data_IF_557809507021
#
_entry.id   IF_557809507021
#
_cell.length_a   1.000
_cell.length_b   1.000
_cell.length_c   1.000
_cell.angle_alpha   90.00
_cell.angle_beta   90.00
_cell.angle_gamma   90.00
#
_symmetry.space_group_name_H-M   'P 1'
#
loop_
_entity.id
_entity.type
_entity.pdbx_description
1 polymer ?
#
# COMPACT_ATOMS: atom_id res chain seq x y z
N UNK A 1 -23.42 -7.45 29.44
CA UNK A 1 -23.71 -6.14 28.90
C UNK A 1 -22.59 -5.59 27.97
N UNK A 2 -23.51 -5.24 26.76
CA UNK A 2 -22.06 -4.74 26.06
C UNK A 2 -21.25 -3.52 26.19
N UNK A 3 -19.64 -4.11 25.51
CA UNK A 3 -18.75 -3.03 25.05
C UNK A 3 -19.05 -2.69 23.73
N UNK A 4 -19.88 -1.61 23.22
CA UNK A 4 -19.72 -1.15 22.32
C UNK A 4 -18.21 -0.73 22.14
N UNK A 5 -17.36 -1.52 21.05
CA UNK A 5 -16.27 -1.41 20.67
C UNK A 5 -16.74 -0.33 19.55
N UNK A 6 -16.67 1.04 19.30
CA UNK A 6 -17.00 1.75 18.19
C UNK A 6 -16.11 1.15 16.91
N UNK A 7 -17.21 0.80 16.08
CA UNK A 7 -16.65 0.54 14.99
C UNK A 7 -16.18 1.87 14.00
N UNK A 8 -14.86 2.22 14.38
CA UNK A 8 -14.18 2.94 13.21
C UNK A 8 -15.30 2.84 11.53
N UNK A 9 -15.88 3.71 11.45
CA UNK A 9 -16.39 3.97 9.94
C UNK A 9 -14.96 3.48 9.45
N UNK A 10 -15.27 2.49 8.09
CA UNK A 10 -14.14 2.03 7.11
C UNK A 10 -14.18 3.18 6.12
N UNK A 11 -13.46 4.20 5.83
CA UNK A 11 -13.40 5.43 5.19
C UNK A 11 -12.65 5.35 3.80
N UNK A 12 -13.65 5.60 2.36
CA UNK A 12 -12.66 5.25 1.30
C UNK A 12 -12.86 6.61 0.49
N UNK A 13 -11.87 6.95 0.12
CA UNK A 13 -11.12 8.06 -0.68
C UNK A 13 -11.27 7.99 -2.27
N UNK A 14 -12.49 8.80 -3.19
CA UNK A 14 -12.62 8.52 -4.38
C UNK A 14 -12.34 10.14 -5.20
N UNK A 15 -11.27 10.23 -6.39
CA UNK A 15 -10.99 11.38 -6.97
C UNK A 15 -10.69 11.22 -8.30
N UNK A 16 -12.02 11.72 -9.23
CA UNK A 16 -12.29 11.52 -10.34
C UNK A 16 -12.96 13.07 -10.76
N UNK A 17 -12.31 13.93 -11.90
CA UNK A 17 -13.11 15.09 -12.08
C UNK A 17 -14.37 14.84 -12.83
N UNK A 18 -14.75 13.58 -13.46
CA UNK A 18 -15.72 13.14 -14.12
C UNK A 18 -16.51 13.16 -12.93
N UNK A 19 -18.45 13.75 -12.84
CA UNK A 19 -19.31 13.44 -11.80
C UNK A 19 -20.15 12.49 -11.95
N UNK A 20 -20.28 12.11 -13.13
CA UNK A 20 -21.02 10.42 -13.40
C UNK A 20 -20.34 9.09 -12.90
N UNK A 21 -18.66 9.45 -13.40
CA UNK A 21 -18.17 8.55 -12.90
C UNK A 21 -17.68 8.55 -11.68
N UNK A 22 -17.71 9.58 -10.67
CA UNK A 22 -17.74 9.29 -9.09
C UNK A 22 -18.41 8.79 -8.74
N UNK A 23 -19.92 9.52 -9.40
CA UNK A 23 -21.42 8.58 -8.73
C UNK A 23 -21.37 6.92 -8.54
N UNK A 24 -20.87 6.75 -9.78
CA UNK A 24 -21.15 4.92 -10.13
C UNK A 24 -20.34 4.59 -9.19
N UNK A 25 -19.02 4.75 -9.39
CA UNK A 25 -17.65 4.69 -8.30
C UNK A 25 -18.29 4.20 -6.87
N UNK A 26 -19.14 5.55 -6.53
CA UNK A 26 -19.66 5.71 -5.20
C UNK A 26 -20.80 4.70 -4.77
N UNK A 27 -21.04 4.22 -5.60
CA UNK A 27 -22.76 3.39 -5.20
C UNK A 27 -21.51 1.92 -5.13
N UNK A 28 -20.88 1.87 -5.83
CA UNK A 28 -20.30 0.18 -5.63
C UNK A 28 -19.31 0.37 -4.28
N UNK A 29 -18.48 1.74 -3.68
CA UNK A 29 -18.20 1.64 -2.39
C UNK A 29 -18.73 1.19 -1.27
N UNK A 30 -20.44 2.29 -1.70
CA UNK A 30 -21.51 2.22 -0.58
C UNK A 30 -21.98 0.52 0.06
N UNK A 31 -21.70 0.00 -1.47
CA UNK A 31 -22.16 -1.54 -1.27
C UNK A 31 -20.87 -2.33 -0.64
N UNK A 32 -19.81 -1.86 -0.16
CA UNK A 32 -18.91 -2.62 0.85
C UNK A 32 -18.61 -2.11 2.12
N UNK A 33 -19.85 -1.32 2.34
CA UNK A 33 -19.98 -0.53 3.92
C UNK A 33 -18.98 0.40 4.18
N UNK A 34 -18.39 0.63 3.24
CA UNK A 34 -17.22 1.99 3.42
C UNK A 34 -17.70 3.17 3.40
N UNK A 35 -17.64 3.91 4.46
CA UNK A 35 -17.97 5.97 4.09
C UNK A 35 -17.15 6.47 3.17
N UNK A 36 -18.19 6.82 2.33
CA UNK A 36 -17.26 7.30 1.39
C UNK A 36 -17.26 9.14 1.31
N UNK A 37 -15.72 9.58 1.24
CA UNK A 37 -15.19 10.94 0.55
C UNK A 37 -15.19 10.39 -0.90
N UNK A 38 -16.08 11.69 -1.87
CA UNK A 38 -15.63 12.12 -3.10
C UNK A 38 -15.05 13.50 -2.74
N UNK A 39 -14.36 13.80 -3.69
CA UNK A 39 -13.48 14.81 -4.30
C UNK A 39 -12.94 14.80 -5.65
N UNK A 40 -13.13 16.38 -6.64
CA UNK A 40 -13.14 16.60 -7.70
C UNK A 40 -11.53 17.28 -8.16
N UNK A 41 -11.11 17.32 -7.24
CA UNK A 41 -9.66 17.87 -7.64
C UNK A 41 -8.78 17.53 -6.87
N UNK A 42 -6.94 17.51 -7.49
CA UNK A 42 -5.57 17.83 -6.79
C UNK A 42 -5.30 18.31 -5.32
N UNK A 43 -6.02 19.48 -5.59
CA UNK A 43 -6.06 19.95 -4.48
C UNK A 43 -7.14 19.62 -3.16
N UNK A 44 -7.99 19.23 -3.06
CA UNK A 44 -9.30 18.70 -2.16
C UNK A 44 -8.46 17.35 -2.23
N UNK A 45 -7.42 16.45 -3.12
CA UNK A 45 -7.12 14.85 -2.49
C UNK A 45 -6.00 15.49 -1.83
N UNK A 46 -4.84 16.28 -1.80
CA UNK A 46 -4.04 16.53 -0.49
C UNK A 46 -4.35 16.70 0.60
N UNK A 47 -5.80 17.78 0.94
CA UNK A 47 -6.11 17.60 1.52
C UNK A 47 -6.60 17.02 2.36
N UNK A 48 -7.64 16.02 1.74
CA UNK A 48 -7.89 14.80 2.62
C UNK A 48 -7.10 13.65 3.25
N UNK A 49 -5.50 13.64 2.22
CA UNK A 49 -4.59 12.60 2.59
C UNK A 49 -4.21 13.47 3.76
N UNK A 50 -3.99 14.67 4.48
CA UNK A 50 -3.30 14.95 5.17
C UNK A 50 -3.95 15.04 6.39
N UNK A 51 -5.44 15.38 5.89
CA UNK A 51 -6.10 15.51 7.20
C UNK A 51 -7.06 14.07 7.94
N UNK A 52 -7.35 13.24 6.82
CA UNK A 52 -8.08 11.40 7.02
C UNK A 52 -7.23 10.58 6.67
N UNK A 53 -7.62 9.73 7.85
CA UNK A 53 -7.19 8.36 7.32
C UNK A 53 -8.32 7.17 6.35
N UNK A 54 -7.92 6.80 6.12
CA UNK A 54 -8.30 5.73 4.48
C UNK A 54 -7.82 4.49 4.33
N UNK A 55 -9.08 3.83 4.07
CA UNK A 55 -8.70 2.14 3.64
C UNK A 55 -8.45 1.49 2.43
N UNK A 56 -8.73 3.17 1.63
CA UNK A 56 -8.71 2.93 0.32
C UNK A 56 -8.95 4.21 -0.25
N UNK A 57 -7.79 4.13 -1.22
CA UNK A 57 -8.14 5.69 -1.92
C UNK A 57 -7.68 5.11 -3.61
N UNK A 58 -9.10 5.83 -4.42
CA UNK A 58 -9.02 5.45 -6.02
C UNK A 58 -8.79 7.15 -6.31
N UNK A 59 -7.63 6.93 -7.57
CA UNK A 59 -7.34 8.20 -7.92
C UNK A 59 -7.69 8.36 -9.78
N UNK A 60 -8.12 8.59 -10.09
CA UNK A 60 -8.13 8.86 -11.85
C UNK A 60 -6.80 9.57 -11.44
N UNK A 61 -6.23 9.22 -13.03
CA UNK A 61 -4.56 9.54 -13.10
C UNK A 61 -5.04 10.97 -13.87
N UNK A 62 -6.38 11.45 -14.88
CA UNK A 62 -6.39 12.30 -15.72
C UNK A 62 -7.33 13.16 -14.72
N UNK A 63 -6.68 13.34 -13.46
CA UNK A 63 -7.26 14.42 -12.81
C UNK A 63 -6.24 15.69 -12.94
N UNK A 64 -7.27 16.89 -13.48
CA UNK A 64 -6.24 18.22 -12.97
C UNK A 64 -5.30 18.46 -14.59
N UNK A 65 -4.47 18.91 -14.53
CA UNK A 65 -3.27 19.43 -15.48
C UNK A 65 -1.67 18.13 -15.42
N UNK A 66 -1.28 17.58 -16.62
CA UNK A 66 -0.32 17.08 -16.60
C UNK A 66 0.04 16.13 -15.36
N UNK A 67 1.01 15.90 -14.78
CA UNK A 67 1.22 14.86 -13.88
C UNK A 67 1.35 15.01 -12.17
N UNK A 68 0.47 16.27 -11.75
CA UNK A 68 0.08 16.41 -10.78
C UNK A 68 -0.82 15.22 -9.88
N UNK A 69 -1.38 14.65 -10.31
CA UNK A 69 -1.95 13.26 -9.69
C UNK A 69 -0.88 12.40 -9.06
N UNK A 70 -0.06 11.90 -10.29
CA UNK A 70 1.39 11.47 -9.56
C UNK A 70 1.93 11.92 -9.03
N UNK A 71 2.19 13.43 -8.69
CA UNK A 71 3.03 14.03 -7.77
C UNK A 71 2.57 13.88 -6.47
N UNK A 72 1.02 14.05 -6.23
CA UNK A 72 0.19 14.03 -5.07
C UNK A 72 0.36 12.82 -4.71
N UNK A 73 0.55 11.60 -5.00
CA UNK A 73 0.38 10.17 -4.57
C UNK A 73 2.05 9.82 -4.30
N UNK A 74 2.82 10.82 -5.00
CA UNK A 74 4.53 10.62 -4.05
C UNK A 74 4.65 11.32 -3.03
N UNK A 75 4.03 12.83 -3.13
CA UNK A 75 3.74 13.73 -1.58
C UNK A 75 3.23 12.76 -0.45
N UNK A 76 1.86 12.03 -1.12
CA UNK A 76 1.32 11.35 0.41
C UNK A 76 1.98 9.75 0.69
N UNK A 77 2.85 9.29 -0.24
CA UNK A 77 3.60 8.47 0.25
C UNK A 77 4.88 8.45 0.56
N UNK A 78 5.52 9.68 0.52
CA UNK A 78 6.75 10.65 1.24
C UNK A 78 6.13 10.83 2.54
N UNK A 79 5.11 11.42 2.95
CA UNK A 79 4.00 11.33 4.22
C UNK A 79 3.70 10.56 4.96
N UNK A 80 4.21 9.12 4.74
CA UNK A 80 4.03 8.16 5.55
C UNK A 80 2.32 7.45 5.28
N UNK A 81 1.98 7.94 4.26
CA UNK A 81 0.10 7.35 3.93
C UNK A 81 0.52 5.60 3.38
N UNK A 82 -0.30 4.96 4.34
CA UNK A 82 -0.09 3.66 4.00
C UNK A 82 -0.83 3.13 3.08
N UNK A 83 -2.24 3.64 3.02
CA UNK A 83 -3.68 3.43 2.66
C UNK A 83 -3.32 2.45 0.94
N UNK A 84 -3.93 1.27 0.68
CA UNK A 84 -4.19 1.28 -0.61
C UNK A 84 -4.50 2.38 -1.59
N UNK A 85 -3.66 2.94 -2.60
CA UNK A 85 -3.63 3.49 -3.59
C UNK A 85 -4.13 2.93 -4.35
N UNK A 86 -5.44 2.82 -5.62
CA UNK A 86 -5.87 2.36 -6.70
C UNK A 86 -5.64 3.43 -7.85
N UNK A 87 -4.34 3.57 -8.80
CA UNK A 87 -5.15 3.99 -10.07
C UNK A 87 -5.80 3.75 -11.15
N UNK A 88 -6.57 4.97 -11.55
CA UNK A 88 -7.69 4.76 -12.66
C UNK A 88 -7.08 5.30 -13.62
N UNK A 89 -6.93 4.59 -15.11
CA UNK A 89 -6.17 5.01 -16.04
C UNK A 89 -6.85 4.86 -17.05
N UNK A 90 -7.28 5.83 -18.57
CA UNK A 90 -7.28 5.13 -19.64
C UNK A 90 -5.90 4.77 -20.41
N UNK A 91 -4.75 5.64 -20.05
CA UNK A 91 -4.25 5.49 -20.94
C UNK A 91 -3.16 5.76 -19.99
N UNK A 92 -1.65 4.66 -19.70
CA UNK A 92 -0.82 4.52 -18.96
C UNK A 92 0.71 4.56 -19.20
N UNK A 93 1.37 5.60 -19.94
CA UNK A 93 2.90 5.17 -20.56
C UNK A 93 3.47 4.52 -19.50
N UNK A 94 4.61 3.44 -20.23
CA UNK A 94 5.25 2.74 -19.24
C UNK A 94 6.15 3.70 -17.96
N UNK A 95 6.93 4.53 -18.71
CA UNK A 95 7.17 5.53 -17.86
C UNK A 95 6.32 6.03 -16.07
N UNK A 96 5.37 5.97 -16.77
CA UNK A 96 4.07 6.60 -15.61
C UNK A 96 4.36 5.09 -14.58
N UNK A 97 3.85 3.91 -15.12
CA UNK A 97 3.69 2.62 -14.72
C UNK A 97 4.48 2.20 -14.03
N UNK A 98 6.08 2.15 -14.20
CA UNK A 98 7.01 2.38 -13.34
C UNK A 98 7.28 2.69 -12.21
N UNK A 99 6.89 4.33 -12.25
CA UNK A 99 6.85 5.34 -11.15
C UNK A 99 5.31 4.54 -10.20
N UNK A 100 4.23 4.02 -10.77
CA UNK A 100 3.38 4.14 -10.04
C UNK A 100 3.24 2.18 -8.99
N UNK A 101 3.98 1.72 -9.63
CA UNK A 101 4.51 0.45 -9.13
C UNK A 101 5.39 0.75 -8.26
N UNK A 102 6.65 1.35 -8.12
CA UNK A 102 7.63 1.87 -7.34
C UNK A 102 7.24 2.55 -6.11
N UNK A 103 6.19 2.81 -6.25
CA UNK A 103 5.25 3.92 -4.89
C UNK A 103 4.40 2.68 -4.43
N UNK A 104 4.11 1.23 -4.81
CA UNK A 104 3.41 0.37 -4.23
C UNK A 104 1.92 0.54 -5.04
N UNK A 105 1.46 1.18 -6.23
CA UNK A 105 0.01 1.44 -5.67
C UNK A 105 -0.38 0.37 -7.37
N UNK A 106 -1.44 0.50 -6.53
CA UNK A 106 -2.47 -1.04 -7.67
C UNK A 106 -3.19 0.10 -9.35
N UNK A 107 -3.11 -0.52 -10.42
CA UNK A 107 -3.65 0.41 -11.47
C UNK A 107 -4.83 -0.68 -11.71
N UNK A 108 -6.13 0.32 -12.04
CA UNK A 108 -7.18 0.01 -12.88
C UNK A 108 -6.75 0.73 -14.20
N UNK A 109 -7.37 -0.47 -15.32
CA UNK A 109 -7.19 0.09 -16.45
C UNK A 109 -8.67 0.45 -16.85
N UNK A 110 -9.19 1.79 -17.25
CA UNK A 110 -10.51 2.64 -17.74
C UNK A 110 -10.35 1.83 -19.15
N UNK A 111 -11.88 1.46 -19.73
CA UNK A 111 -12.53 0.72 -19.09
C UNK A 111 -12.81 -0.52 -18.62
N UNK A 112 -13.60 -0.55 -17.11
CA UNK A 112 -13.45 -1.27 -16.48
C UNK A 112 -15.06 -1.64 -16.02
N UNK A 113 -15.57 -3.11 -15.75
CA UNK A 113 -16.43 -3.26 -15.56
C UNK A 113 -16.74 -3.38 -14.16
N UNK A 114 -17.47 -3.54 -12.81
CA UNK A 114 -17.87 -3.35 -11.60
C UNK A 114 -17.61 -4.49 -10.86
N UNK A 115 -17.11 -5.83 -11.67
CA UNK A 115 -16.92 -6.70 -11.10
C UNK A 115 -15.40 -6.91 -10.69
N UNK A 116 -14.90 -6.54 -11.57
CA UNK A 116 -13.19 -6.22 -11.83
C UNK A 116 -13.19 -5.44 -10.77
N UNK A 117 -13.44 -4.36 -10.61
CA UNK A 117 -13.30 -3.18 -9.50
C UNK A 117 -13.85 -4.08 -8.10
N UNK A 118 -15.18 -4.20 -8.01
CA UNK A 118 -14.96 -5.06 -6.79
C UNK A 118 -13.94 -6.15 -6.61
N UNK A 119 -13.58 -6.62 -7.15
CA UNK A 119 -12.95 -7.98 -6.75
C UNK A 119 -11.65 -7.15 -6.50
N UNK A 120 -10.73 -6.37 -6.84
CA UNK A 120 -9.74 -5.50 -6.50
C UNK A 120 -9.61 -4.53 -5.63
N UNK A 121 -11.09 -4.12 -4.86
CA UNK A 121 -11.34 -3.71 -3.89
C UNK A 121 -11.28 -4.36 -2.79
N UNK A 122 -11.93 -5.45 -2.73
CA UNK A 122 -12.16 -6.76 -1.67
C UNK A 122 -10.54 -7.18 -1.06
N UNK A 123 -9.51 -7.37 -2.74
CA UNK A 123 -7.92 -8.03 -2.59
C UNK A 123 -7.66 -6.47 -1.85
N UNK A 124 -7.40 -5.14 -1.77
CA UNK A 124 -6.70 -4.18 -1.38
C UNK A 124 -7.46 -4.46 0.24
N UNK A 125 -8.60 -4.35 0.43
CA UNK A 125 -9.24 -4.13 1.70
C UNK A 125 -9.06 -5.40 2.68
N UNK A 126 -9.22 -6.58 2.21
CA UNK A 126 -8.19 -7.64 2.38
C UNK A 126 -7.15 -7.65 3.20
N UNK A 127 -5.84 -7.27 2.44
CA UNK A 127 -4.55 -7.01 1.99
C UNK A 127 -4.17 -5.82 3.66
N UNK A 128 -4.77 -4.65 3.92
CA UNK A 128 -4.92 -4.12 4.37
C UNK A 128 -5.43 -4.60 6.16
N UNK A 129 -6.54 -5.58 6.09
CA UNK A 129 -6.61 -6.19 7.46
C UNK A 129 -5.33 -7.09 8.30
N UNK A 130 -5.57 -6.66 9.62
CA UNK A 130 -4.87 -7.66 10.78
C UNK A 130 -6.19 -8.41 10.57
N UNK A 131 -5.57 -9.97 10.01
CA UNK A 131 -6.57 -11.12 10.29
C UNK A 131 -7.91 -11.04 9.64
N UNK A 132 -8.03 -12.02 8.56
CA UNK A 132 -9.38 -13.09 8.20
C UNK A 132 -9.06 -13.12 7.09
N UNK A 133 -8.55 -14.60 6.95
CA UNK A 133 -9.09 -15.58 5.34
C UNK A 133 -10.22 -15.84 5.60
N UNK A 134 -10.69 -16.84 4.83
CA UNK A 134 -10.30 -17.27 3.14
C UNK A 134 -11.51 -17.08 2.18
N UNK A 135 -10.66 -16.95 0.72
CA UNK A 135 -10.53 -17.80 -0.16
C UNK A 135 -10.62 -16.90 -1.75
N UNK A 136 -10.14 -16.92 -2.88
CA UNK A 136 -9.62 -17.07 -4.27
C UNK A 136 -9.87 -15.58 -5.27
N UNK A 137 -8.99 -15.56 -5.96
CA UNK A 137 -7.97 -16.25 -7.07
C UNK A 137 -6.80 -15.64 -7.52
N UNK A 138 -5.64 -16.03 -7.39
CA UNK A 138 -4.48 -16.53 -8.24
C UNK A 138 -4.30 -15.40 -9.45
N UNK A 139 -2.77 -15.20 -9.28
CA UNK A 139 -2.27 -16.05 -11.02
C UNK A 139 -0.58 -16.93 -10.35
N UNK A 140 -0.62 -18.20 -11.02
CA UNK A 140 0.11 -19.41 -10.61
C UNK A 140 0.07 -20.56 -9.70
N UNK A 141 -0.67 -22.10 -10.74
CA UNK A 141 -0.95 -22.36 -9.57
C UNK A 141 0.55 -23.09 -8.79
N UNK A 142 0.68 -22.90 -7.60
CA UNK A 142 1.30 -23.33 -6.45
C UNK A 142 0.24 -23.85 -5.46
N UNK A 143 0.28 -25.05 -5.22
CA UNK A 143 -0.80 -25.41 -4.26
C UNK A 143 -0.71 -24.77 -2.78
N UNK A 144 -1.97 -24.61 -2.25
CA UNK A 144 -2.19 -23.92 -1.08
C UNK A 144 -0.93 -24.19 0.15
N UNK A 145 -0.83 -25.39 0.29
CA UNK A 145 0.36 -25.89 0.96
C UNK A 145 1.57 -25.63 0.80
N UNK A 146 1.84 -25.13 -0.67
CA UNK A 146 3.03 -24.76 -0.71
C UNK A 146 3.33 -23.41 -0.67
N UNK A 147 2.12 -22.67 -1.08
CA UNK A 147 1.94 -20.93 -0.90
C UNK A 147 2.14 -20.91 0.58
N UNK A 148 1.40 -21.38 1.52
CA UNK A 148 2.04 -21.59 2.93
C UNK A 148 3.30 -21.75 3.42
N UNK A 149 3.65 -22.72 2.75
CA UNK A 149 5.47 -23.26 3.48
C UNK A 149 6.47 -21.82 2.65
N UNK A 150 6.25 -21.19 1.53
CA UNK A 150 6.74 -20.35 1.25
C UNK A 150 6.73 -19.10 1.94
N UNK A 151 5.21 -18.76 2.48
CA UNK A 151 5.18 -17.48 3.06
C UNK A 151 5.80 -18.30 4.85
N UNK A 152 5.66 -18.69 5.26
CA UNK A 152 6.19 -19.58 6.67
C UNK A 152 7.71 -19.19 6.60
N UNK A 153 8.55 -19.76 5.80
CA UNK A 153 10.01 -19.46 5.10
C UNK A 153 10.23 -18.43 5.11
N UNK A 154 9.64 -17.53 4.28
CA UNK A 154 9.84 -15.57 4.03
C UNK A 154 9.82 -15.14 6.01
N UNK A 155 8.76 -15.86 6.64
CA UNK A 155 8.64 -15.36 8.13
C UNK A 155 10.01 -15.16 8.54
N UNK A 156 10.20 -16.59 8.75
CA UNK A 156 11.71 -17.26 9.30
C UNK A 156 12.58 -16.79 9.19
N UNK A 157 13.17 -15.64 7.70
CA UNK A 157 14.08 -15.61 6.70
C UNK A 157 13.71 -13.75 7.45
N UNK A 158 12.78 -12.95 7.52
CA UNK A 158 12.24 -12.24 8.03
C UNK A 158 13.10 -11.54 9.77
N UNK A 159 12.85 -12.70 10.46
CA UNK A 159 12.95 -12.87 11.82
C UNK A 159 14.53 -13.01 11.67
N UNK A 160 14.94 -14.25 11.37
CA UNK A 160 16.33 -14.46 11.66
C UNK A 160 17.49 -13.68 10.84
N UNK A 161 17.14 -12.84 10.10
CA UNK A 161 17.76 -12.06 9.35
C UNK A 161 17.49 -11.33 9.00
N UNK A 162 16.70 -10.54 8.18
CA UNK A 162 16.10 -9.27 7.93
C UNK A 162 16.27 -8.24 8.69
N UNK A 163 15.61 -8.53 9.73
CA UNK A 163 14.96 -7.75 10.92
C UNK A 163 16.92 -7.89 11.67
N UNK A 164 18.11 -8.80 12.29
CA UNK A 164 18.75 -8.57 13.02
C UNK A 164 19.56 -8.04 12.41
N UNK A 165 19.53 -7.95 10.83
CA UNK A 165 20.69 -7.02 10.46
C UNK A 165 20.56 -5.24 10.40
N UNK A 166 19.06 -5.41 9.98
CA UNK A 166 18.21 -4.08 10.10
C UNK A 166 18.86 -3.36 11.67
N UNK A 167 18.75 -4.01 12.27
CA UNK A 167 18.56 -3.42 13.88
C UNK A 167 20.09 -3.39 14.10
N UNK A 168 21.03 -4.84 13.79
CA UNK A 168 22.45 -4.29 13.65
C UNK A 168 23.27 -2.98 12.77
N UNK A 169 22.64 -2.37 11.63
CA UNK A 169 22.76 -1.68 10.79
C UNK A 169 22.02 -0.22 12.03
N UNK A 170 21.00 -0.26 11.98
CA UNK A 170 20.69 1.31 12.74
C UNK A 170 21.58 1.66 14.39
N UNK A 171 21.72 0.47 15.37
CA UNK A 171 23.00 0.45 16.29
C UNK A 171 24.20 1.27 15.77
N UNK A 172 24.63 0.30 15.08
CA UNK A 172 25.85 0.77 14.33
C UNK A 172 26.28 2.45 13.77
N UNK A 173 24.70 3.01 12.94
CA UNK A 173 24.71 3.98 12.71
C UNK A 173 24.60 4.08 11.03
N UNK A 174 24.85 2.94 10.79
CA UNK A 174 25.01 2.57 9.39
C UNK A 174 24.28 2.42 7.94
N UNK A 175 24.23 3.90 7.62
CA UNK A 175 23.52 4.21 6.55
C UNK A 175 23.33 3.43 5.43
N UNK A 176 24.54 2.49 4.91
CA UNK A 176 24.46 1.92 3.91
C UNK A 176 24.25 0.12 4.48
N UNK A 177 24.38 -0.26 5.29
CA UNK A 177 23.96 -1.20 5.60
C UNK A 177 22.37 -1.59 5.67
N UNK A 178 21.51 -0.49 6.58
CA UNK A 178 20.37 -0.29 6.52
C UNK A 178 19.72 -0.49 5.16
N UNK A 179 20.41 0.54 4.01
CA UNK A 179 19.79 0.73 3.00
C UNK A 179 20.25 -0.59 2.19
N UNK A 180 21.12 -1.49 2.23
CA UNK A 180 21.01 -2.76 1.53
C UNK A 180 20.13 -4.21 1.95
N UNK A 181 20.09 -4.12 3.38
CA UNK A 181 18.74 -4.61 4.14
C UNK A 181 17.70 -4.43 3.69
N UNK A 182 17.22 -2.86 3.80
CA UNK A 182 16.10 -2.47 3.24
C UNK A 182 15.43 -2.77 1.00
N UNK A 183 16.55 -2.81 0.75
CA UNK A 183 16.64 -2.87 -0.69
C UNK A 183 16.12 -4.70 -0.88
N UNK A 184 17.02 -5.49 -0.15
CA UNK A 184 17.00 -6.95 0.03
C UNK A 184 15.40 -7.12 0.10
N UNK A 185 14.76 -6.81 1.09
CA UNK A 185 13.25 -6.48 1.97
C UNK A 185 12.08 -5.88 0.95
N UNK A 186 12.36 -5.39 0.50
CA UNK A 186 11.22 -4.61 -0.54
C UNK A 186 11.66 -5.35 -2.07
N UNK A 187 12.57 -6.40 -2.36
CA UNK A 187 12.59 -7.01 -3.57
C UNK A 187 11.67 -8.23 -3.62
N UNK A 188 12.02 -8.77 -1.77
CA UNK A 188 11.71 -10.40 -1.47
C UNK A 188 9.75 -9.92 -1.30
N UNK A 189 10.01 -8.88 0.02
CA UNK A 189 8.43 -9.04 0.19
C UNK A 189 7.17 -9.27 -0.51
N UNK A 190 7.58 -8.53 -1.33
CA UNK A 190 6.46 -8.46 -2.64
C UNK A 190 5.74 -9.81 -3.73
N UNK A 191 7.59 -10.60 -3.69
CA UNK A 191 7.43 -12.37 -4.37
C UNK A 191 6.36 -13.20 -3.26
N UNK A 192 6.36 -12.58 -1.60
CA UNK A 192 5.89 -13.81 -0.88
C UNK A 192 4.20 -13.13 -0.33
N UNK A 193 3.68 -12.33 -1.11
CA UNK A 193 2.72 -11.35 -1.19
C UNK A 193 2.30 -10.81 0.35
N UNK A 194 3.60 -9.96 0.49
CA UNK A 194 3.69 -9.02 2.02
C UNK A 194 4.09 -7.48 1.33
N UNK A 195 3.32 -7.30 0.14
CA UNK A 195 3.08 -6.24 -0.64
C UNK A 195 3.19 -4.67 0.43
N UNK A 196 2.48 -4.60 1.44
CA UNK A 196 2.52 -3.88 2.41
C UNK A 196 4.03 -3.42 3.37
N UNK A 197 4.93 -4.75 3.66
CA UNK A 197 6.21 -4.71 4.37
C UNK A 197 7.18 -3.89 3.00
N UNK A 198 7.22 -4.64 1.89
CA UNK A 198 7.75 -4.33 0.70
C UNK A 198 7.24 -2.62 0.03
N UNK A 199 6.61 -1.92 -0.07
CA UNK A 199 6.31 -0.79 -0.13
C UNK A 199 7.02 0.14 0.99
N UNK A 200 6.72 -0.31 2.70
CA UNK A 200 7.75 0.44 3.66
C UNK A 200 9.06 0.41 3.57
N UNK A 201 9.55 -0.77 3.08
CA UNK A 201 10.73 -0.82 3.03
C UNK A 201 11.25 -0.27 1.56
N UNK A 202 10.84 0.18 0.40
CA UNK A 202 11.15 0.78 -0.60
C UNK A 202 11.19 2.49 -0.44
N UNK A 203 10.05 3.24 0.49
CA UNK A 203 10.32 4.12 0.93
C UNK A 203 11.61 4.38 2.07
N UNK A 204 11.91 3.89 2.56
CA UNK A 204 13.28 3.98 3.45
C UNK A 204 14.37 4.11 2.64
N UNK A 205 14.49 2.86 1.52
CA UNK A 205 15.61 2.38 0.61
C UNK A 205 15.67 3.76 0.20
N UNK A 206 14.86 4.56 -0.47
CA UNK A 206 14.40 5.48 -1.40
C UNK A 206 15.55 6.56 -0.68
N UNK A 207 14.55 6.83 0.50
CA UNK A 207 15.22 8.02 1.33
C UNK A 207 17.28 8.00 1.22
N UNK A 208 17.51 6.79 1.93
CA UNK A 208 19.09 6.27 2.15
C UNK A 208 19.58 6.60 0.79
N UNK A 209 19.18 5.89 -0.36
CA UNK A 209 19.83 6.42 -1.29
C UNK A 209 19.87 7.48 -2.04
N UNK A 210 19.00 8.19 -1.63
CA UNK A 210 19.28 9.94 -1.83
C UNK A 210 20.12 10.79 -0.89
N UNK A 211 21.27 10.22 -0.23
CA UNK A 211 21.96 10.11 0.75
C UNK A 211 21.41 10.66 1.84
N UNK A 212 19.89 11.22 2.37
CA UNK A 212 19.33 11.63 3.64
C UNK A 212 20.40 10.51 4.78
N UNK A 213 20.56 11.01 6.07
CA UNK A 213 20.95 10.98 7.20
C UNK A 213 20.15 9.71 7.87
N UNK A 214 20.58 8.43 8.30
CA UNK A 214 20.01 7.86 8.65
C UNK A 214 18.78 8.29 10.28
N UNK A 215 19.10 9.24 10.99
CA UNK A 215 18.20 9.78 12.10
C UNK A 215 16.98 10.38 11.07
N UNK A 216 17.13 10.85 9.69
CA UNK A 216 16.25 11.73 9.27
C UNK A 216 15.36 10.63 8.79
N UNK A 217 15.80 9.15 8.00
CA UNK A 217 14.70 8.14 8.08
C UNK A 217 13.78 7.26 9.21
N UNK A 218 14.21 7.63 10.26
CA UNK A 218 13.73 6.69 11.22
C UNK A 218 12.24 6.86 11.22
N UNK A 219 11.66 7.53 10.90
CA UNK A 219 10.20 7.83 10.38
C UNK A 219 9.68 6.91 9.38
N UNK A 220 10.65 6.33 8.54
CA UNK A 220 10.10 5.45 7.34
C UNK A 220 10.48 4.41 8.09
N UNK A 221 11.27 3.97 8.88
CA UNK A 221 12.23 2.79 9.06
C UNK A 221 11.01 1.94 10.31
N UNK A 222 10.51 2.89 11.01
CA UNK A 222 9.94 2.30 12.28
C UNK A 222 8.62 1.85 12.02
N UNK A 223 7.70 1.93 10.91
CA UNK A 223 6.97 1.30 10.38
C UNK A 223 7.45 -0.13 9.73
N UNK A 224 8.59 -0.43 9.06
CA UNK A 224 9.13 -1.42 8.57
C UNK A 224 9.45 -2.33 9.64
N UNK A 225 9.64 -2.08 10.74
CA UNK A 225 9.84 -2.67 11.93
C UNK A 225 8.49 -3.43 12.43
N UNK A 226 7.77 -2.61 12.40
CA UNK A 226 6.78 -2.72 13.50
C UNK A 226 5.41 -3.36 12.32
N UNK A 227 5.69 -3.62 11.16
CA UNK A 227 4.91 -4.35 10.38
C UNK A 227 5.23 -5.92 10.03
N UNK A 228 6.78 -5.80 10.49
CA UNK A 228 7.46 -7.08 10.39
C UNK A 228 7.12 -7.34 11.74
N UNK A 229 7.05 -7.22 12.81
CA UNK A 229 6.84 -7.87 14.04
C UNK A 229 5.04 -7.93 13.99
N UNK A 230 4.35 -7.54 13.64
CA UNK A 230 3.20 -7.89 13.11
C UNK A 230 3.28 -9.14 12.67
N UNK A 231 3.71 -9.11 11.38
CA UNK A 231 3.62 -10.65 10.96
C UNK A 231 4.26 -11.73 11.68
N UNK A 232 5.73 -11.42 12.71
CA UNK A 232 5.85 -12.36 13.73
C UNK A 232 4.65 -13.23 14.50
N UNK A 233 3.64 -12.25 14.85
CA UNK A 233 2.49 -12.97 15.90
C UNK A 233 1.28 -13.82 14.97
N UNK A 234 1.69 -13.21 13.48
CA UNK A 234 0.29 -14.17 13.20
C UNK A 234 1.10 -15.92 13.11
N UNK A 235 0.29 -16.68 14.04
CA UNK A 235 0.46 -18.13 13.69
C UNK A 235 -0.12 -18.74 12.83
N UNK A 236 0.17 -18.83 11.71
CA UNK A 236 -0.11 -19.82 10.77
C UNK A 236 -0.02 -21.52 10.97
#
# INVERSE_FOLDING_TARGET
MNHLRQQTQRRALIVDSDAESRAGLGEQLLALNLDLTAVSTTESLIEQLLTAEFEIVLIDLNLGQSDQAMDSIELARGSGQIAPIVVMATHLPEAKQTRLRSLGCDVLRKPFDPATLTTLLEQCLQASRPERSPTTANPAILGDDEQRALQRAFIEMLNSGYLVDLRSALEQGSASQAQAVLHKLKGSAGSFGYHRLGTLAASADGLLRQGYPLQAVMMQIDPVIAEAERLQQLKY
#
